data_IF_519591089617
#
_entry.id   IF_519591089617
#
_cell.length_a   1.000
_cell.length_b   1.000
_cell.length_c   1.000
_cell.angle_alpha   90.00
_cell.angle_beta   90.00
_cell.angle_gamma   90.00
#
_symmetry.space_group_name_H-M   'P 1'
#
loop_
_entity.id
_entity.type
_entity.pdbx_description
1 polymer ?
#
# COMPACT_ATOMS: atom_id res chain seq x y z
N UNK A 1 -40.98 9.04 -9.34
CA UNK A 1 -42.43 8.92 -10.45
C UNK A 1 -43.18 9.63 -9.40
N UNK A 2 -44.17 10.41 -10.52
CA UNK A 2 -45.40 11.27 -9.77
C UNK A 2 -46.28 10.36 -9.75
N UNK A 3 -47.31 9.59 -9.21
CA UNK A 3 -48.24 9.02 -9.63
C UNK A 3 -49.86 9.77 -9.54
N UNK A 4 -49.80 9.68 -10.74
CA UNK A 4 -51.35 9.72 -11.39
C UNK A 4 -52.67 10.03 -10.18
N UNK A 5 -53.68 10.62 -9.90
CA UNK A 5 -54.68 10.72 -9.50
C UNK A 5 -55.96 10.11 -10.04
N UNK A 6 -56.02 9.18 -11.05
CA UNK A 6 -56.92 8.24 -11.90
C UNK A 6 -56.37 6.68 -11.71
N UNK A 7 -57.24 6.32 -10.62
CA UNK A 7 -57.07 4.25 -10.70
C UNK A 7 -56.91 3.38 -11.94
N UNK A 8 -57.28 3.80 -13.04
CA UNK A 8 -57.48 3.07 -13.94
C UNK A 8 -56.86 3.19 -15.59
N UNK A 9 -55.60 4.15 -15.45
CA UNK A 9 -54.69 4.24 -16.34
C UNK A 9 -53.24 3.95 -15.80
N UNK A 10 -53.03 2.88 -16.27
CA UNK A 10 -51.73 2.47 -16.33
C UNK A 10 -50.38 2.57 -16.82
N UNK A 11 -50.68 3.47 -18.36
CA UNK A 11 -49.64 4.09 -18.87
C UNK A 11 -48.27 5.10 -18.41
N UNK A 12 -47.57 4.57 -18.44
CA UNK A 12 -46.33 5.67 -18.32
C UNK A 12 -46.43 6.69 -18.78
N UNK A 13 -46.37 7.66 -18.13
CA UNK A 13 -45.94 9.57 -18.83
C UNK A 13 -44.82 10.10 -18.14
N UNK A 14 -44.14 10.52 -19.06
CA UNK A 14 -42.91 11.80 -19.11
C UNK A 14 -43.08 13.12 -18.88
N UNK A 15 -43.24 13.40 -17.66
CA UNK A 15 -43.23 15.14 -17.88
C UNK A 15 -41.61 16.27 -18.09
N UNK A 16 -41.75 16.96 -18.55
CA UNK A 16 -40.75 17.72 -19.79
C UNK A 16 -40.72 19.19 -18.72
N UNK A 17 -39.62 19.29 -18.15
CA UNK A 17 -39.27 20.29 -17.47
C UNK A 17 -38.27 21.67 -18.29
N UNK A 18 -38.64 23.02 -18.31
CA UNK A 18 -37.70 24.03 -18.51
C UNK A 18 -37.07 24.45 -17.52
N UNK A 19 -35.70 24.81 -18.06
CA UNK A 19 -34.45 24.82 -16.85
C UNK A 19 -33.90 26.56 -17.49
N UNK A 20 -33.36 27.00 -16.92
CA UNK A 20 -32.43 28.35 -17.12
C UNK A 20 -31.18 28.16 -16.94
N UNK A 21 -30.67 28.35 -17.50
CA UNK A 21 -28.79 28.68 -17.67
C UNK A 21 -28.32 29.80 -17.19
N UNK A 22 -28.17 30.01 -16.49
CA UNK A 22 -27.29 30.91 -15.58
C UNK A 22 -25.51 30.60 -15.80
N UNK A 23 -25.07 31.49 -16.30
CA UNK A 23 -23.30 31.45 -15.96
C UNK A 23 -22.95 31.90 -14.51
N UNK A 24 -22.78 31.11 -14.08
CA UNK A 24 -22.09 31.24 -12.54
C UNK A 24 -20.59 31.90 -13.10
N UNK A 25 -19.65 32.00 -11.54
CA UNK A 25 -18.47 32.19 -11.55
C UNK A 25 -17.64 30.92 -11.85
N UNK A 26 -16.13 31.24 -12.76
CA UNK A 26 -15.69 29.73 -13.20
C UNK A 26 -15.89 28.97 -14.07
N UNK A 27 -16.52 29.67 -15.28
CA UNK A 27 -17.39 29.14 -16.18
C UNK A 27 -18.47 27.34 -15.87
N UNK A 28 -19.33 27.55 -14.42
CA UNK A 28 -19.65 26.79 -13.60
C UNK A 28 -21.03 27.08 -14.31
N UNK A 29 -21.74 26.09 -15.11
CA UNK A 29 -23.49 27.00 -15.42
C UNK A 29 -24.23 25.86 -14.54
N UNK A 30 -25.22 27.34 -13.82
CA UNK A 30 -26.16 26.24 -12.05
C UNK A 30 -27.50 26.48 -13.80
N UNK A 31 -27.83 25.40 -13.52
CA UNK A 31 -29.35 25.09 -13.88
C UNK A 31 -30.46 25.39 -12.81
N UNK A 32 -31.32 26.10 -12.99
CA UNK A 32 -32.54 26.18 -12.33
C UNK A 32 -33.65 25.91 -13.21
N UNK A 33 -34.24 25.66 -12.46
CA UNK A 33 -36.12 24.93 -12.98
C UNK A 33 -36.75 26.61 -13.06
N UNK A 34 -37.01 26.38 -14.47
CA UNK A 34 -37.88 27.56 -14.54
C UNK A 34 -38.98 28.35 -14.04
N UNK A 35 -39.79 27.24 -13.76
CA UNK A 35 -40.43 27.52 -13.18
C UNK A 35 -41.34 25.52 -12.17
N UNK A 36 -41.10 25.34 -10.56
CA UNK A 36 -41.57 24.17 -10.60
C UNK A 36 -43.16 23.83 -10.76
N UNK A 37 -43.88 24.45 -11.19
CA UNK A 37 -44.83 24.42 -11.94
C UNK A 37 -45.65 25.16 -12.63
N UNK A 38 -45.15 24.54 -13.93
CA UNK A 38 -45.15 25.14 -15.44
C UNK A 38 -47.14 24.88 -15.46
N UNK A 39 -47.78 26.37 -16.06
CA UNK A 39 -49.09 26.39 -16.55
C UNK A 39 -49.24 25.21 -17.77
N UNK A 40 -48.16 25.18 -18.54
CA UNK A 40 -48.07 24.17 -19.84
C UNK A 40 -46.85 22.81 -19.16
N UNK A 41 -47.55 21.63 -18.95
CA UNK A 41 -46.86 20.82 -19.19
C UNK A 41 -46.91 20.02 -20.36
N UNK A 42 -45.65 19.67 -20.52
CA UNK A 42 -45.12 18.57 -21.77
C UNK A 42 -45.30 17.26 -21.35
N UNK A 43 -46.34 16.32 -21.49
CA UNK A 43 -47.14 15.66 -20.58
C UNK A 43 -47.06 14.51 -22.23
N UNK A 44 -45.71 13.69 -22.51
CA UNK A 44 -45.97 12.69 -23.25
C UNK A 44 -46.25 11.31 -22.90
N UNK A 45 -47.30 10.58 -23.15
CA UNK A 45 -47.98 9.29 -23.19
C UNK A 45 -48.08 8.47 -24.37
N UNK A 46 -47.81 7.10 -23.87
CA UNK A 46 -48.21 6.17 -25.31
C UNK A 46 -47.80 6.13 -26.22
N UNK A 47 -48.11 6.63 -28.02
CA UNK A 47 -47.55 6.28 -28.90
C UNK A 47 -45.98 7.54 -28.94
N UNK A 48 -46.26 8.83 -27.91
CA UNK A 48 -45.19 9.90 -27.97
C UNK A 48 -44.31 9.35 -27.05
N UNK A 49 -44.58 9.15 -26.03
CA UNK A 49 -43.45 9.07 -25.02
C UNK A 49 -42.81 7.70 -25.75
N UNK A 50 -43.20 6.56 -26.29
CA UNK A 50 -42.32 5.26 -27.49
C UNK A 50 -41.80 5.99 -28.18
N UNK A 51 -42.54 7.09 -29.25
CA UNK A 51 -41.25 8.31 -30.03
C UNK A 51 -40.14 8.64 -29.19
N UNK A 52 -40.30 9.10 -28.16
CA UNK A 52 -39.18 9.92 -27.52
C UNK A 52 -38.05 8.79 -27.52
N UNK A 53 -38.49 7.73 -26.91
CA UNK A 53 -37.51 6.35 -26.74
C UNK A 53 -37.48 6.01 -27.51
N UNK A 54 -37.69 5.77 -28.86
CA UNK A 54 -36.87 5.59 -30.38
C UNK A 54 -35.83 6.27 -30.68
N UNK A 55 -36.60 7.60 -30.34
CA UNK A 55 -35.56 8.71 -30.84
C UNK A 55 -34.41 9.05 -30.46
N UNK A 56 -34.65 8.84 -28.63
CA UNK A 56 -33.29 8.57 -27.78
C UNK A 56 -32.35 7.66 -28.25
N UNK A 57 -32.88 6.82 -28.42
CA UNK A 57 -32.30 5.12 -28.97
C UNK A 57 -31.76 5.42 -29.90
N UNK A 58 -32.35 5.81 -31.13
CA UNK A 58 -31.58 5.84 -32.62
C UNK A 58 -30.90 7.13 -32.59
N UNK A 59 -30.83 8.37 -31.99
CA UNK A 59 -30.28 10.10 -32.23
C UNK A 59 -29.47 9.94 -31.31
N UNK A 60 -29.43 9.64 -29.94
CA UNK A 60 -28.41 9.75 -29.25
C UNK A 60 -27.13 8.59 -29.30
N UNK A 61 -25.91 9.00 -29.82
CA UNK A 61 -25.04 7.42 -30.33
C UNK A 61 -24.26 7.08 -29.05
N UNK A 62 -24.70 7.49 -27.64
CA UNK A 62 -24.26 6.60 -26.42
C UNK A 62 -25.71 5.14 -26.18
N UNK A 63 -26.94 5.69 -26.57
CA UNK A 63 -27.78 4.45 -26.81
C UNK A 63 -27.63 3.62 -27.91
N UNK A 64 -27.72 4.13 -28.67
CA UNK A 64 -27.24 3.59 -30.34
C UNK A 64 -26.28 2.20 -29.91
N UNK A 65 -25.17 2.32 -29.07
CA UNK A 65 -24.54 1.30 -28.72
C UNK A 65 -24.19 1.14 -27.60
N UNK A 66 -25.83 0.27 -27.23
CA UNK A 66 -26.56 -0.02 -26.12
C UNK A 66 -26.06 0.28 -24.51
N UNK A 67 -25.71 1.81 -24.39
CA UNK A 67 -25.03 2.10 -22.97
C UNK A 67 -25.90 2.12 -22.51
N UNK A 68 -26.90 1.70 -21.06
CA UNK A 68 -27.59 1.55 -20.23
C UNK A 68 -26.99 2.30 -18.80
N UNK A 69 -26.32 2.50 -18.56
CA UNK A 69 -25.89 3.18 -17.20
C UNK A 69 -24.53 4.56 -17.53
N UNK A 70 -24.78 5.76 -17.29
CA UNK A 70 -23.96 6.79 -17.20
C UNK A 70 -23.37 6.57 -15.74
N UNK A 71 -21.81 7.28 -16.02
CA UNK A 71 -21.45 8.25 -15.07
C UNK A 71 -21.15 9.60 -15.26
N UNK A 72 -22.06 10.31 -15.06
CA UNK A 72 -22.16 11.61 -15.26
C UNK A 72 -20.44 12.38 -14.23
N UNK A 73 -19.50 12.87 -15.22
CA UNK A 73 -18.28 13.62 -15.19
C UNK A 73 -18.43 15.00 -14.51
N UNK A 74 -19.30 15.36 -14.50
CA UNK A 74 -19.76 17.19 -14.88
C UNK A 74 -20.63 17.20 -13.40
N UNK A 75 -20.91 16.20 -12.45
CA UNK A 75 -21.51 16.45 -11.45
C UNK A 75 -19.59 15.99 -10.32
N UNK A 76 -19.22 17.06 -9.46
CA UNK A 76 -18.53 17.12 -8.40
C UNK A 76 -18.07 16.05 -7.62
N UNK A 77 -17.69 14.91 -8.09
CA UNK A 77 -17.52 13.55 -7.13
C UNK A 77 -18.51 13.42 -6.00
N UNK A 78 -19.46 13.52 -6.02
CA UNK A 78 -20.67 13.76 -4.61
C UNK A 78 -20.62 12.38 -3.89
N UNK A 79 -20.79 12.26 -2.87
CA UNK A 79 -21.10 11.12 -2.31
C UNK A 79 -21.74 9.91 -2.75
N UNK A 80 -22.59 10.46 -3.59
CA UNK A 80 -23.56 9.27 -4.47
C UNK A 80 -23.03 8.25 -5.59
N UNK A 81 -21.84 9.39 -5.88
CA UNK A 81 -20.95 8.31 -7.22
C UNK A 81 -19.67 7.53 -6.26
N UNK A 82 -19.63 7.56 -5.53
CA UNK A 82 -18.62 6.23 -4.13
C UNK A 82 -19.75 5.27 -4.65
N UNK A 83 -20.55 4.98 -3.70
CA UNK A 83 -21.58 4.03 -4.13
C UNK A 83 -21.28 3.18 -5.26
N UNK A 84 -21.56 3.68 -6.08
CA UNK A 84 -21.29 3.14 -7.73
C UNK A 84 -20.09 2.26 -7.81
N UNK A 85 -19.01 3.02 -7.49
CA UNK A 85 -17.61 2.59 -7.42
C UNK A 85 -17.51 1.71 -6.77
N UNK A 86 -17.77 1.62 -5.19
CA UNK A 86 -18.07 0.76 -4.48
C UNK A 86 -18.35 -0.68 -4.71
N UNK A 87 -19.69 -0.60 -5.17
CA UNK A 87 -20.99 -1.80 -6.08
C UNK A 87 -19.90 -2.20 -7.20
N UNK A 88 -19.24 -1.34 -7.70
CA UNK A 88 -18.31 -1.74 -8.89
C UNK A 88 -16.71 -3.28 -8.41
N UNK A 89 -16.53 -2.40 -7.76
CA UNK A 89 -14.99 -2.78 -6.76
C UNK A 89 -15.38 -3.67 -5.87
N UNK A 90 -16.76 -4.44 -5.87
CA UNK A 90 -17.44 -4.68 -4.29
C UNK A 90 -17.72 -6.34 -4.95
N UNK A 91 -17.66 -6.10 -6.36
CA UNK A 91 -18.05 -7.57 -6.99
C UNK A 91 -17.78 -8.64 -6.85
N UNK A 92 -18.53 -9.86 -7.04
CA UNK A 92 -17.55 -11.08 -6.60
C UNK A 92 -16.37 -11.90 -7.68
N UNK A 93 -17.07 -11.36 -8.83
CA UNK A 93 -16.03 -11.45 -10.22
C UNK A 93 -14.94 -10.71 -9.87
N UNK A 94 -14.00 -9.92 -8.62
CA UNK A 94 -12.90 -9.10 -9.19
C UNK A 94 -11.99 -9.24 -9.98
N UNK A 95 -11.67 -10.67 -10.23
CA UNK A 95 -10.85 -10.99 -10.67
C UNK A 95 -10.42 -10.15 -12.20
N UNK A 96 -11.97 -10.73 -12.76
CA UNK A 96 -12.08 -10.65 -14.19
C UNK A 96 -12.46 -9.16 -14.24
N UNK A 97 -12.58 -8.08 -13.24
CA UNK A 97 -12.16 -6.84 -13.57
C UNK A 97 -11.11 -6.34 -14.25
N UNK A 98 -10.35 -6.75 -13.16
CA UNK A 98 -8.85 -6.54 -12.84
C UNK A 98 -8.19 -6.91 -14.22
N UNK A 99 -7.97 -7.99 -14.54
CA UNK A 99 -7.74 -8.62 -15.89
C UNK A 99 -8.74 -7.24 -17.51
N UNK A 100 -9.88 -7.13 -17.57
CA UNK A 100 -10.70 -6.15 -18.54
C UNK A 100 -10.03 -4.93 -18.22
N UNK A 101 -9.46 -4.43 -16.92
CA UNK A 101 -8.80 -3.10 -16.38
C UNK A 101 -7.24 -3.27 -17.27
N UNK A 102 -6.71 -4.09 -17.20
CA UNK A 102 -5.21 -4.31 -17.43
C UNK A 102 -5.11 -4.35 -18.73
N UNK A 103 -5.84 -5.51 -19.54
CA UNK A 103 -5.63 -5.36 -20.82
C UNK A 103 -6.57 -4.33 -21.92
N UNK A 104 -6.78 -2.77 -21.16
CA UNK A 104 -7.54 -2.05 -22.47
C UNK A 104 -7.24 -0.71 -21.95
N UNK A 105 -5.57 -0.97 -21.10
CA UNK A 105 -5.29 0.92 -20.35
C UNK A 105 -5.84 1.51 -19.99
N UNK A 106 -6.74 1.07 -18.92
CA UNK A 106 -7.97 2.19 -18.38
C UNK A 106 -7.68 3.02 -17.20
N UNK A 107 -6.19 2.34 -16.62
CA UNK A 107 -5.60 3.09 -15.41
C UNK A 107 -4.91 3.90 -16.01
N UNK A 108 -4.73 5.29 -15.34
CA UNK A 108 -3.68 5.80 -15.99
C UNK A 108 -2.64 5.82 -14.95
N UNK A 109 -1.00 6.22 -15.24
CA UNK A 109 -0.05 5.78 -14.78
C UNK A 109 -0.02 6.52 -13.30
N UNK A 110 -0.75 7.63 -13.40
CA UNK A 110 -1.07 8.62 -12.26
C UNK A 110 -1.57 7.72 -10.83
N UNK A 111 -2.67 7.03 -11.47
CA UNK A 111 -3.31 6.49 -10.35
C UNK A 111 -2.74 5.03 -9.94
N UNK A 112 -2.14 4.82 -10.74
CA UNK A 112 -1.60 3.46 -9.93
C UNK A 112 0.11 4.04 -8.92
N UNK A 113 0.80 5.22 -9.70
CA UNK A 113 1.42 5.62 -8.69
C UNK A 113 0.83 6.49 -7.32
N UNK A 114 -0.10 6.90 -7.73
CA UNK A 114 -1.03 7.48 -6.25
C UNK A 114 -1.30 6.08 -5.33
N UNK A 115 -2.15 4.73 -6.09
CA UNK A 115 -2.30 3.80 -5.20
C UNK A 115 -0.92 3.28 -4.45
N UNK A 116 -0.09 2.82 -4.85
CA UNK A 116 1.46 2.98 -4.51
C UNK A 116 1.54 3.44 -2.99
N UNK A 117 1.75 4.93 -3.50
CA UNK A 117 1.89 5.71 -2.37
C UNK A 117 1.32 5.57 -1.36
N UNK A 118 -0.25 5.77 -1.39
CA UNK A 118 -1.01 5.05 -0.38
C UNK A 118 -1.14 3.93 0.02
N UNK A 119 -0.65 2.82 -0.62
CA UNK A 119 -0.31 1.93 0.18
C UNK A 119 0.86 2.06 1.26
N UNK A 120 1.74 2.74 0.34
CA UNK A 120 3.23 2.56 1.33
C UNK A 120 3.22 3.95 2.83
N UNK A 121 1.75 4.72 2.41
CA UNK A 121 1.45 5.63 3.63
C UNK A 121 0.82 4.95 5.10
N UNK A 122 -0.10 3.53 4.51
CA UNK A 122 -0.64 2.93 5.06
C UNK A 122 0.12 1.90 6.05
N UNK A 123 1.29 1.30 5.48
CA UNK A 123 2.29 0.79 5.85
C UNK A 123 3.41 1.22 6.54
N UNK A 124 3.47 2.62 6.71
CA UNK A 124 4.18 3.69 7.51
C UNK A 124 3.46 3.97 8.83
N UNK A 125 2.02 4.21 8.45
CA UNK A 125 0.89 4.47 9.57
C UNK A 125 0.95 2.93 10.25
N UNK A 126 0.89 1.75 9.70
CA UNK A 126 0.84 0.60 10.92
C UNK A 126 2.04 0.63 11.22
N UNK A 127 3.30 0.67 10.95
CA UNK A 127 4.22 0.53 11.53
C UNK A 127 4.20 1.30 12.93
N UNK A 128 3.79 2.65 12.81
CA UNK A 128 4.05 3.77 14.39
C UNK A 128 2.99 2.83 14.78
N UNK A 129 1.68 2.16 14.56
CA UNK A 129 0.88 1.98 15.48
C UNK A 129 1.25 0.70 15.83
N UNK A 130 2.39 -0.58 15.38
CA UNK A 130 2.76 -1.61 16.09
C UNK A 130 3.99 -1.15 16.97
N UNK A 131 4.72 0.14 16.67
CA UNK A 131 5.71 0.64 17.65
C UNK A 131 4.96 0.59 18.85
N UNK A 132 3.85 1.30 19.51
CA UNK A 132 2.82 1.57 20.44
C UNK A 132 2.66 0.27 21.05
N UNK A 133 2.60 -1.08 20.37
CA UNK A 133 2.18 -2.37 21.43
C UNK A 133 3.27 -3.22 20.97
N UNK A 134 3.01 -3.93 22.65
CA UNK A 134 4.12 -5.18 22.78
C UNK A 134 3.68 -6.36 21.77
N UNK A 135 4.19 -6.04 20.66
CA UNK A 135 4.08 -7.21 19.61
C UNK A 135 4.94 -7.91 19.65
N UNK A 136 4.46 -9.44 18.93
CA UNK A 136 5.69 -10.79 19.14
C UNK A 136 6.55 -10.20 18.35
N UNK A 137 8.18 -11.07 17.70
CA UNK A 137 8.60 -11.05 16.25
C UNK A 137 8.11 -11.60 15.24
N UNK A 138 6.92 -12.83 15.40
CA UNK A 138 6.45 -12.81 14.37
C UNK A 138 5.41 -11.81 13.71
N UNK A 139 4.70 -11.03 14.25
CA UNK A 139 4.03 -9.89 14.21
C UNK A 139 4.79 -8.97 13.27
N UNK A 140 6.32 -8.66 13.74
CA UNK A 140 7.12 -7.66 12.88
C UNK A 140 7.51 -8.65 11.94
N UNK A 141 8.02 -9.84 11.97
CA UNK A 141 8.43 -10.49 10.58
C UNK A 141 7.24 -10.61 9.41
N UNK A 142 5.89 -11.42 9.85
CA UNK A 142 5.05 -10.73 9.07
C UNK A 142 5.21 -9.65 7.95
N UNK A 143 5.09 -8.10 8.97
CA UNK A 143 4.71 -6.82 8.72
C UNK A 143 6.15 -6.54 7.70
N UNK A 144 7.31 -7.65 7.74
CA UNK A 144 8.39 -7.04 7.36
C UNK A 144 8.59 -7.72 5.50
N UNK A 145 7.98 -9.09 5.36
CA UNK A 145 7.67 -9.70 4.40
C UNK A 145 6.78 -8.94 3.67
N UNK A 146 5.28 -7.94 4.16
CA UNK A 146 4.62 -7.67 3.20
C UNK A 146 4.91 -6.19 2.59
N UNK A 147 6.63 -5.64 3.21
CA UNK A 147 6.38 -4.35 3.21
C UNK A 147 8.34 -4.30 3.16
N UNK A 148 8.94 -5.21 2.41
CA UNK A 148 10.24 -5.32 2.40
C UNK A 148 10.75 -3.83 1.99
N UNK A 149 10.36 -3.16 1.01
CA UNK A 149 11.02 -1.90 0.42
C UNK A 149 11.20 -1.53 1.36
N UNK A 150 10.83 -1.11 2.67
CA UNK A 150 11.38 -0.30 4.18
C UNK A 150 12.76 -0.46 4.26
N UNK A 151 13.36 -1.94 3.89
CA UNK A 151 14.84 -2.14 3.71
C UNK A 151 15.47 -1.35 3.07
N UNK A 152 15.38 -0.59 2.21
CA UNK A 152 15.89 0.59 1.22
C UNK A 152 16.20 -0.36 -0.08
N UNK A 153 16.82 0.18 -1.10
CA UNK A 153 16.87 -0.02 -2.15
C UNK A 153 18.27 -0.96 -2.34
N UNK A 154 18.59 -1.51 -1.41
CA UNK A 154 20.14 -2.53 -0.91
C UNK A 154 19.57 -3.81 -1.63
N UNK A 155 18.29 -4.21 -1.83
CA UNK A 155 17.67 -5.71 -1.69
C UNK A 155 16.72 -5.76 -3.15
N UNK A 156 16.86 -6.92 -3.78
CA UNK A 156 15.94 -6.93 -5.01
C UNK A 156 14.81 -7.60 -4.58
N UNK A 157 14.66 -8.60 -3.80
CA UNK A 157 13.56 -9.43 -3.43
C UNK A 157 14.07 -10.21 -2.18
N UNK A 158 13.08 -10.54 -1.34
CA UNK A 158 12.89 -11.80 -0.06
C UNK A 158 13.06 -13.01 -0.58
N UNK A 159 14.02 -13.88 -0.36
CA UNK A 159 14.23 -15.15 -0.80
C UNK A 159 12.98 -16.18 0.21
N UNK A 160 12.48 -17.58 -0.25
CA UNK A 160 11.28 -17.77 0.36
C UNK A 160 12.21 -18.40 1.33
N UNK A 161 13.65 -19.07 1.19
CA UNK A 161 14.36 -20.01 2.00
C UNK A 161 14.64 -19.31 3.08
N UNK A 162 14.89 -19.88 4.34
CA UNK A 162 15.41 -18.97 5.78
C UNK A 162 16.37 -19.92 6.66
N UNK A 163 16.52 -20.90 5.93
CA UNK A 163 17.07 -22.07 6.98
C UNK A 163 18.71 -22.13 5.89
N UNK A 164 19.61 -21.72 7.06
CA UNK A 164 21.43 -21.96 6.31
C UNK A 164 21.30 -22.83 6.31
N UNK A 165 21.33 -23.71 7.59
CA UNK A 165 21.81 -25.12 7.66
C UNK A 165 20.93 -25.57 9.01
N UNK A 166 20.79 -27.03 9.09
CA UNK A 166 19.70 -27.79 10.53
C UNK A 166 19.70 -26.89 11.63
N UNK A 167 20.74 -26.06 12.08
CA UNK A 167 20.85 -25.81 13.29
C UNK A 167 20.14 -24.19 13.44
N UNK A 168 20.29 -23.72 12.13
CA UNK A 168 20.29 -21.93 11.97
C UNK A 168 19.56 -21.68 10.74
N UNK A 169 18.64 -21.07 11.42
CA UNK A 169 17.41 -20.33 10.89
C UNK A 169 17.22 -18.52 10.90
N UNK A 170 17.50 -17.94 9.97
CA UNK A 170 17.45 -16.53 9.91
C UNK A 170 16.06 -15.89 9.91
N UNK A 171 15.91 -14.93 10.10
CA UNK A 171 14.36 -14.31 9.79
C UNK A 171 14.07 -14.27 8.35
N UNK A 172 15.09 -13.16 7.46
CA UNK A 172 15.03 -13.80 6.00
C UNK A 172 16.50 -13.52 5.20
N UNK A 173 16.42 -14.25 4.03
CA UNK A 173 17.61 -14.03 3.45
C UNK A 173 16.93 -13.64 1.99
N UNK A 174 17.67 -12.04 1.60
CA UNK A 174 17.69 -11.45 0.37
C UNK A 174 18.92 -11.15 -0.30
N UNK A 175 18.00 -11.52 -1.50
CA UNK A 175 18.87 -10.93 -2.46
C UNK A 175 19.47 -9.52 -2.66
N UNK A 176 20.30 -9.28 -2.42
CA UNK A 176 21.40 -7.76 -2.55
C UNK A 176 21.25 -7.29 -4.21
N UNK A 177 21.28 -6.33 -4.34
CA UNK A 177 21.06 -4.98 -5.40
C UNK A 177 22.43 -5.70 -6.23
N UNK A 178 23.46 -6.18 -5.48
CA UNK A 178 24.86 -7.14 -6.14
C UNK A 178 24.73 -8.36 -6.44
N UNK A 179 23.74 -9.05 -6.43
CA UNK A 179 23.56 -10.23 -6.57
C UNK A 179 23.56 -10.81 -5.87
N UNK A 180 24.39 -10.91 -4.80
CA UNK A 180 24.69 -11.41 -3.42
C UNK A 180 23.67 -11.81 -2.77
N UNK A 181 23.78 -12.66 -1.50
CA UNK A 181 22.27 -13.10 -0.45
C UNK A 181 23.38 -12.33 0.79
N UNK A 182 22.78 -11.43 1.28
CA UNK A 182 22.49 -10.79 2.42
C UNK A 182 21.57 -11.21 3.49
N UNK A 183 21.13 -11.28 4.67
CA UNK A 183 20.83 -11.67 5.86
C UNK A 183 20.25 -10.82 6.18
N UNK A 184 18.88 -10.75 6.56
CA UNK A 184 18.27 -9.80 7.80
C UNK A 184 18.11 -11.21 9.15
N UNK A 185 18.38 -10.08 10.15
CA UNK A 185 17.74 -10.54 11.02
C UNK A 185 17.55 -9.63 12.31
N UNK A 186 15.85 -9.84 12.94
CA UNK A 186 15.25 -9.02 13.65
C UNK A 186 14.91 -9.55 14.99
N UNK A 187 15.26 -7.89 16.41
CA UNK A 187 15.02 -8.98 17.26
C UNK A 187 14.41 -8.03 18.19
N UNK A 188 12.77 -8.17 18.22
CA UNK A 188 12.00 -7.10 18.53
C UNK A 188 11.75 -5.89 19.78
N UNK A 189 11.36 -4.90 19.31
CA UNK A 189 11.54 -3.36 19.41
C UNK A 189 11.41 -3.37 21.26
N UNK A 190 10.24 -4.21 21.55
CA UNK A 190 9.52 -4.27 23.08
C UNK A 190 10.00 -5.82 24.03
N UNK A 191 10.14 -6.01 24.82
CA UNK A 191 10.30 -7.31 25.76
C UNK A 191 11.74 -6.93 26.48
N UNK A 192 11.88 -6.37 27.00
CA UNK A 192 13.34 -5.98 27.75
C UNK A 192 14.73 -5.64 27.45
N UNK A 193 14.37 -6.08 26.06
CA UNK A 193 15.72 -6.06 25.23
C UNK A 193 16.32 -4.48 25.50
N UNK A 194 17.62 -4.53 25.68
CA UNK A 194 18.34 -3.17 25.73
C UNK A 194 19.57 -2.69 25.10
N UNK A 195 19.50 -1.82 23.88
CA UNK A 195 20.68 -1.84 23.50
C UNK A 195 21.86 -0.77 24.29
N UNK A 196 21.52 0.04 24.66
CA UNK A 196 22.20 0.14 26.10
C UNK A 196 22.58 -0.02 27.22
N UNK A 197 24.07 -0.46 28.03
CA UNK A 197 23.99 -0.59 29.03
C UNK A 197 23.71 0.43 29.89
N UNK A 198 22.97 0.44 31.09
CA UNK A 198 22.30 1.53 31.86
C UNK A 198 23.62 2.65 32.60
N UNK A 199 24.85 1.24 32.79
CA UNK A 199 26.03 2.64 33.22
C UNK A 199 26.90 2.46 31.66
N UNK A 200 27.38 4.01 31.74
CA UNK A 200 28.80 4.27 30.92
C UNK A 200 30.31 3.53 31.54
N UNK A 201 30.68 3.17 30.88
CA UNK A 201 32.33 2.84 30.97
C UNK A 201 33.17 4.29 30.68
N UNK A 202 33.99 4.85 31.17
CA UNK A 202 34.98 5.75 31.33
C UNK A 202 34.32 6.71 30.11
N UNK A 203 33.06 7.11 30.79
CA UNK A 203 31.99 8.37 29.66
C UNK A 203 31.17 7.53 28.47
N UNK A 204 31.95 6.47 27.94
CA UNK A 204 31.65 5.72 26.28
C UNK A 204 30.00 4.62 26.81
N UNK A 205 29.15 4.92 26.17
CA UNK A 205 28.01 4.22 25.94
C UNK A 205 28.79 2.66 25.52
N UNK A 206 28.18 1.55 26.34
CA UNK A 206 28.67 0.49 26.05
C UNK A 206 27.19 -0.50 25.81
N UNK A 207 27.50 -0.97 24.69
CA UNK A 207 26.25 -1.82 23.76
C UNK A 207 26.02 -3.06 25.50
N UNK A 208 24.93 -2.88 25.51
CA UNK A 208 24.33 -4.21 26.26
C UNK A 208 24.54 -5.55 26.28
N UNK A 209 24.45 -6.67 26.99
CA UNK A 209 24.48 -7.80 26.55
C UNK A 209 23.19 -8.46 25.57
N UNK A 210 22.50 -7.96 25.45
CA UNK A 210 21.43 -8.12 24.81
C UNK A 210 21.37 -8.00 23.01
N UNK A 211 21.82 -6.65 22.73
CA UNK A 211 22.50 -6.42 21.69
C UNK A 211 23.94 -6.85 21.37
N UNK A 212 24.45 -7.47 22.38
CA UNK A 212 25.88 -8.54 22.12
C UNK A 212 25.37 -10.19 21.82
N UNK A 213 24.85 -10.48 22.07
CA UNK A 213 23.75 -11.48 21.58
C UNK A 213 23.68 -11.42 20.26
N UNK A 214 22.58 -10.65 20.25
CA UNK A 214 22.23 -10.69 18.86
C UNK A 214 22.97 -10.49 17.86
N UNK A 215 24.16 -9.33 17.95
CA UNK A 215 25.69 -9.46 16.90
C UNK A 215 25.83 -10.71 16.40
N UNK A 216 26.25 -11.51 18.12
CA UNK A 216 27.15 -12.62 17.83
C UNK A 216 26.13 -14.43 16.94
N UNK A 217 24.75 -13.27 17.08
CA UNK A 217 24.01 -14.62 16.54
C UNK A 217 23.90 -14.32 14.59
N UNK A 218 23.66 -12.46 14.52
CA UNK A 218 23.98 -11.96 13.28
C UNK A 218 24.98 -12.80 12.87
N UNK A 219 26.22 -12.63 13.27
CA UNK A 219 27.84 -12.96 13.49
C UNK A 219 27.77 -14.54 12.83
N UNK A 220 27.47 -14.95 13.71
CA UNK A 220 27.10 -16.74 13.19
C UNK A 220 26.77 -17.23 11.46
N UNK A 221 25.14 -16.44 11.58
CA UNK A 221 24.48 -16.46 10.29
C UNK A 221 25.72 -16.17 9.10
N UNK A 222 26.50 -14.89 8.96
CA UNK A 222 27.13 -14.75 7.93
C UNK A 222 28.06 -16.10 7.79
N UNK A 223 28.56 -16.31 9.16
CA UNK A 223 29.58 -17.62 8.84
C UNK A 223 29.02 -18.76 8.32
N UNK A 224 27.79 -19.49 8.91
CA UNK A 224 27.50 -20.51 8.27
C UNK A 224 26.69 -20.14 6.53
N UNK A 225 26.63 -19.12 6.52
CA UNK A 225 26.17 -18.68 4.62
C UNK A 225 27.59 -19.24 3.83
N UNK A 226 28.29 -18.63 4.41
CA UNK A 226 29.96 -18.52 3.80
C UNK A 226 30.27 -20.27 3.44
N UNK A 227 29.96 -20.98 5.10
CA UNK A 227 30.64 -22.25 4.87
C UNK A 227 29.52 -23.08 3.42
N UNK A 228 28.14 -22.81 3.14
CA UNK A 228 27.36 -23.60 2.58
C UNK A 228 27.91 -22.76 1.29
N UNK A 229 28.85 -22.03 1.05
CA UNK A 229 28.64 -21.19 -0.43
C UNK A 229 29.23 -22.43 -1.18
N UNK A 230 29.53 -23.52 -1.80
CA UNK A 230 30.28 -24.76 -2.16
C UNK A 230 29.29 -25.66 -1.97
N UNK A 231 27.88 -25.20 -1.23
CA UNK A 231 26.94 -26.43 -1.58
C UNK A 231 25.93 -26.17 -2.53
N UNK A 232 25.84 -27.12 -3.40
CA UNK A 232 25.23 -26.85 -4.59
C UNK A 232 23.79 -27.05 -4.31
N UNK A 233 23.53 -27.72 -2.97
CA UNK A 233 22.43 -27.89 -2.67
C UNK A 233 21.49 -26.44 -1.84
N UNK A 234 22.48 -25.99 -1.39
CA UNK A 234 22.05 -24.66 -0.43
C UNK A 234 21.92 -23.51 -2.18
N UNK A 235 22.73 -23.61 -2.88
CA UNK A 235 22.21 -22.91 -3.90
C UNK A 235 21.01 -22.85 -4.75
N UNK A 236 20.54 -24.35 -5.00
CA UNK A 236 19.56 -24.38 -5.52
C UNK A 236 18.04 -24.03 -4.25
N UNK A 237 18.12 -23.65 -2.98
CA UNK A 237 17.30 -23.58 -2.01
C UNK A 237 17.51 -21.88 -2.44
N UNK A 238 18.42 -21.05 -2.91
CA UNK A 238 18.52 -19.79 -2.51
C UNK A 238 18.31 -19.07 -4.10
N UNK A 239 18.06 -19.76 -5.30
CA UNK A 239 17.64 -19.66 -6.62
C UNK A 239 19.01 -19.70 -7.71
N UNK A 240 20.08 -19.98 -6.85
CA UNK A 240 21.43 -19.85 -7.50
C UNK A 240 22.05 -18.34 -6.93
N UNK A 241 21.62 -17.67 -5.89
CA UNK A 241 22.07 -16.33 -5.63
C UNK A 241 23.16 -16.74 -4.91
N UNK A 242 24.41 -15.73 -5.28
CA UNK A 242 25.69 -15.83 -4.76
C UNK A 242 25.76 -15.68 -3.36
N UNK A 243 26.59 -16.48 -2.63
CA UNK A 243 26.59 -16.90 -0.87
C UNK A 243 27.64 -16.65 -0.84
N UNK A 244 28.93 -15.59 -1.59
CA UNK A 244 30.40 -15.10 -1.31
C UNK A 244 29.72 -14.04 -0.41
N UNK A 245 30.37 -13.53 0.98
CA UNK A 245 30.96 -12.53 1.56
C UNK A 245 29.36 -12.14 2.20
N UNK A 246 28.67 -12.87 2.51
CA UNK A 246 26.83 -12.52 2.76
C UNK A 246 27.34 -10.78 3.80
N UNK A 247 26.21 -10.16 4.21
CA UNK A 247 26.10 -9.28 4.61
C UNK A 247 25.02 -9.67 6.18
N UNK A 248 24.82 -8.73 7.16
CA UNK A 248 23.96 -9.03 7.73
C UNK A 248 23.27 -7.60 8.29
N UNK A 249 22.43 -7.40 8.14
CA UNK A 249 21.07 -6.27 8.65
C UNK A 249 20.68 -6.65 10.04
N UNK A 250 20.64 -5.76 10.81
CA UNK A 250 20.41 -6.41 12.29
C UNK A 250 19.68 -5.31 12.70
N UNK A 251 18.57 -5.68 12.50
CA UNK A 251 17.19 -4.74 13.25
C UNK A 251 16.91 -5.05 14.53
N UNK A 252 17.54 -4.35 15.67
CA UNK A 252 17.10 -4.50 17.27
C UNK A 252 16.72 -3.32 17.49
N UNK A 253 15.68 -3.34 18.86
CA UNK A 253 15.40 -2.25 20.18
C UNK A 253 14.75 -1.28 19.20
N UNK A 254 14.45 -0.40 19.96
CA UNK A 254 14.44 0.86 19.73
C UNK A 254 15.21 2.57 20.06
N UNK A 255 15.48 3.37 19.53
CA UNK A 255 16.48 4.60 20.03
C UNK A 255 15.33 5.56 19.72
N UNK A 256 13.93 5.55 20.54
CA UNK A 256 13.04 6.63 20.60
C UNK A 256 13.46 7.79 21.93
N UNK A 257 14.51 6.75 22.86
CA UNK A 257 15.03 7.53 23.85
C UNK A 257 16.33 7.59 23.87
N UNK A 258 16.68 8.07 22.55
CA UNK A 258 18.25 8.57 22.54
C UNK A 258 18.44 9.60 21.94
N UNK A 259 19.45 10.48 23.23
CA UNK A 259 20.07 11.63 22.71
C UNK A 259 21.26 11.38 21.91
N UNK A 260 21.55 12.77 22.20
CA UNK A 260 22.78 12.97 20.47
C UNK A 260 24.00 12.22 21.02
N UNK A 261 24.20 11.91 22.09
CA UNK A 261 25.66 11.55 22.68
C UNK A 261 25.55 9.70 22.45
N UNK A 262 24.24 9.12 22.75
CA UNK A 262 23.77 7.78 22.13
C UNK A 262 24.09 7.48 20.54
N UNK A 263 23.20 8.60 19.97
CA UNK A 263 23.08 8.68 18.47
C UNK A 263 24.96 8.76 17.96
N UNK A 264 25.52 9.30 18.52
CA UNK A 264 27.44 9.34 18.49
C UNK A 264 27.76 8.22 18.32
N UNK A 265 27.85 7.89 19.59
CA UNK A 265 28.27 6.55 19.97
C UNK A 265 27.85 5.07 19.19
N UNK A 266 26.39 5.16 18.76
CA UNK A 266 26.17 4.18 18.03
C UNK A 266 26.77 4.28 16.52
N UNK A 267 26.86 5.63 15.55
CA UNK A 267 27.46 5.81 14.46
C UNK A 267 28.41 5.29 15.17
N UNK A 268 29.42 5.82 16.26
CA UNK A 268 30.89 5.06 16.18
C UNK A 268 31.29 3.68 16.09
N UNK A 269 29.78 2.81 17.37
CA UNK A 269 29.77 1.71 16.86
C UNK A 269 29.72 0.74 15.52
N UNK A 270 28.28 1.24 15.04
CA UNK A 270 27.87 1.44 13.69
C UNK A 270 28.81 1.00 12.89
N UNK A 271 30.03 1.80 12.65
CA UNK A 271 31.28 2.15 11.47
C UNK A 271 32.30 1.07 11.78
N UNK A 272 32.35 0.49 12.84
CA UNK A 272 33.45 -0.70 13.12
C UNK A 272 32.86 -2.25 12.59
N UNK A 273 31.36 -2.32 11.94
CA UNK A 273 31.39 -3.66 11.30
C UNK A 273 32.14 -3.21 9.87
N UNK A 274 32.06 -4.33 9.01
CA UNK A 274 32.28 -4.14 7.82
C UNK A 274 30.89 -5.19 6.76
N UNK A 275 30.48 -5.91 7.69
CA UNK A 275 29.99 -7.14 6.84
C UNK A 275 27.90 -7.37 7.98
N UNK A 276 28.47 -6.42 8.73
CA UNK A 276 27.18 -6.19 9.68
C UNK A 276 26.52 -4.78 9.87
N UNK A 277 25.33 -4.59 9.90
CA UNK A 277 24.59 -3.26 9.45
C UNK A 277 23.57 -3.28 10.91
N UNK A 278 23.94 -2.57 12.08
CA UNK A 278 22.82 -2.49 13.12
C UNK A 278 21.79 -1.72 12.55
N UNK A 279 20.23 -1.83 12.97
CA UNK A 279 19.85 -0.71 12.55
C UNK A 279 18.50 -0.80 14.06
N UNK A 280 17.64 0.10 14.62
CA UNK A 280 16.67 0.20 15.34
C UNK A 280 15.36 0.52 14.78
N UNK A 281 14.23 -0.39 15.30
CA UNK A 281 13.07 -0.26 14.36
C UNK A 281 12.91 1.51 13.96
N UNK A 282 13.09 2.43 14.41
CA UNK A 282 13.29 4.03 14.27
C UNK A 282 13.91 4.55 13.18
N UNK A 283 15.02 3.76 12.95
CA UNK A 283 15.80 3.99 11.90
C UNK A 283 15.17 3.30 10.97
N UNK A 284 14.70 2.22 10.48
CA UNK A 284 14.01 1.62 9.49
C UNK A 284 12.16 2.90 9.61
N UNK A 285 11.71 3.39 10.25
CA UNK A 285 10.49 4.25 10.42
C UNK A 285 11.22 5.11 9.29
N UNK A 286 12.08 6.05 10.23
CA UNK A 286 12.85 7.42 9.08
C UNK A 286 13.15 7.12 7.57
N UNK A 287 13.63 5.63 7.93
CA UNK A 287 13.68 5.73 6.27
C UNK A 287 12.69 5.28 5.33
N UNK A 288 11.85 4.79 5.89
CA UNK A 288 10.10 4.51 5.34
C UNK A 288 9.44 6.03 4.81
N UNK A 289 9.42 7.06 5.98
CA UNK A 289 9.01 8.32 5.76
C UNK A 289 10.00 8.75 4.95
N UNK A 290 11.27 8.87 5.13
CA UNK A 290 11.95 9.97 3.61
C UNK A 290 11.43 9.41 2.05
N UNK A 291 11.22 7.93 2.32
CA UNK A 291 11.15 7.35 0.79
C UNK A 291 9.08 7.50 0.38
N UNK A 292 8.65 8.38 1.21
CA UNK A 292 7.32 8.93 1.08
C UNK A 292 7.27 10.11 0.77
N UNK A 293 8.62 11.31 0.92
CA UNK A 293 8.91 12.46 0.23
C UNK A 293 9.38 12.53 -1.04
#
# INVERSE_FOLDING_TARGET
MIKHRHAENDEVAVKIGRYKKKKGPFNFTRETLENPKPKSELTLKGAEFEALVEFIENKYEPFQQGVQKFIPLDEQFEAGNIEHLQAFFGNPEKQKLIDFVLGHDIIPDELFVAFNQLTKIRAVEKFEEMLRNDLTEHDWQKWFEENDWVLGTDYVRMLDERTIDTENISDFLMEAYDGFLDIVEIKRPDGALRFWSKSKDHENYVPHQDLVKAITQASKYIYEVERESDSVKFLEKVDGVRTIKPRCVLIFGRSDDWNTEKKKSFRILNSNYHNLTIMTFDHILARAERMLR
#
